data_IF_527027062693
#
_entry.id   IF_527027062693
#
_cell.length_a   1.000
_cell.length_b   1.000
_cell.length_c   1.000
_cell.angle_alpha   90.00
_cell.angle_beta   90.00
_cell.angle_gamma   90.00
#
_symmetry.space_group_name_H-M   'P 1'
#
loop_
_entity.id
_entity.type
_entity.pdbx_description
1 polymer ?
#
# COMPACT_ATOMS: atom_id res chain seq x y z
N UNK A 1 3.31 -12.90 6.73
CA UNK A 1 4.84 -13.48 7.01
C UNK A 1 5.67 -12.27 7.11
N UNK A 2 6.84 -12.75 8.11
CA UNK A 2 7.91 -11.85 8.38
C UNK A 2 8.20 -10.23 7.36
N UNK A 3 8.29 -10.52 6.26
CA UNK A 3 8.38 -9.87 5.28
C UNK A 3 7.88 -10.49 3.84
N UNK A 4 7.20 -9.13 3.09
CA UNK A 4 6.59 -9.31 2.21
C UNK A 4 7.17 -8.23 0.67
N UNK A 5 7.17 -8.95 -0.48
CA UNK A 5 7.44 -8.15 -1.34
C UNK A 5 5.77 -7.28 -2.17
N UNK A 6 5.74 -5.82 -1.91
CA UNK A 6 4.71 -5.16 -2.38
C UNK A 6 5.09 -4.92 -3.59
N UNK A 7 4.14 -5.47 -4.63
CA UNK A 7 4.14 -5.18 -6.46
C UNK A 7 2.88 -4.79 -6.55
N UNK A 8 2.78 -3.07 -6.45
CA UNK A 8 1.02 -2.54 -6.31
C UNK A 8 1.39 -1.33 -7.70
N UNK A 9 0.39 -1.74 -7.82
CA UNK A 9 -0.42 -0.06 -8.86
C UNK A 9 -0.52 0.81 -8.04
N UNK A 10 -0.04 2.43 -8.17
CA UNK A 10 -0.40 3.33 -7.21
C UNK A 10 -1.57 4.26 -8.06
N UNK A 11 -1.69 4.26 -9.04
CA UNK A 11 -2.15 4.54 -10.05
C UNK A 11 -3.59 3.99 -10.95
N UNK A 12 -4.70 4.28 -11.33
CA UNK A 12 -5.43 4.05 -11.87
C UNK A 12 -5.11 3.49 -13.12
N UNK A 13 -5.13 1.76 -13.70
CA UNK A 13 -4.78 1.70 -15.23
C UNK A 13 -5.89 2.59 -16.31
N UNK A 14 -4.71 3.11 -17.01
CA UNK A 14 -5.32 3.80 -18.10
C UNK A 14 -4.95 3.41 -19.43
N UNK A 15 -6.08 2.94 -20.20
CA UNK A 15 -5.73 2.20 -21.61
C UNK A 15 -5.80 3.68 -22.64
N UNK A 16 -4.76 3.22 -23.74
CA UNK A 16 -4.89 3.81 -25.12
C UNK A 16 -4.74 2.84 -26.42
N UNK A 17 -5.32 3.53 -27.68
CA UNK A 17 -5.01 2.92 -28.24
C UNK A 17 -4.17 3.50 -29.10
N UNK A 18 -2.58 2.48 -29.48
CA UNK A 18 -1.57 2.76 -30.62
C UNK A 18 -1.11 2.06 -31.69
N UNK A 19 -0.63 2.43 -32.97
CA UNK A 19 -0.31 1.41 -33.85
C UNK A 19 0.52 0.26 -33.19
N UNK A 20 0.27 -0.68 -33.67
CA UNK A 20 1.05 -2.16 -34.08
C UNK A 20 2.41 -1.71 -34.18
N UNK A 21 2.73 -0.89 -35.05
CA UNK A 21 4.34 -0.38 -35.70
C UNK A 21 4.68 0.32 -34.46
N UNK A 22 4.66 1.12 -33.52
CA UNK A 22 4.73 2.29 -32.58
C UNK A 22 5.23 1.31 -31.16
N UNK A 23 5.72 2.08 -30.85
CA UNK A 23 6.48 1.77 -29.62
C UNK A 23 5.22 2.08 -28.40
N UNK A 24 5.46 1.36 -27.22
CA UNK A 24 3.91 1.72 -26.39
C UNK A 24 4.01 3.05 -25.57
N UNK A 25 5.18 3.61 -25.73
CA UNK A 25 5.76 4.62 -24.69
C UNK A 25 5.08 5.85 -25.59
N UNK A 26 4.83 5.54 -26.57
CA UNK A 26 4.19 6.99 -27.65
C UNK A 26 2.20 6.58 -27.59
N UNK A 27 2.18 5.78 -26.49
CA UNK A 27 0.90 6.17 -26.30
C UNK A 27 0.33 7.20 -25.36
N UNK A 28 -0.79 7.20 -25.53
CA UNK A 28 -1.43 8.64 -24.54
C UNK A 28 -1.51 8.04 -23.05
N UNK A 29 -1.93 6.70 -23.07
CA UNK A 29 -2.05 6.26 -21.45
C UNK A 29 -0.52 6.40 -21.04
N UNK A 30 0.62 5.74 -21.98
CA UNK A 30 2.01 5.93 -21.07
C UNK A 30 2.72 7.55 -20.64
N UNK A 31 2.61 8.10 -21.56
CA UNK A 31 2.71 9.53 -21.81
C UNK A 31 1.88 10.28 -20.75
N UNK A 32 0.91 10.05 -19.96
CA UNK A 32 0.06 10.84 -19.42
C UNK A 32 0.14 9.90 -18.18
N UNK A 33 0.40 8.69 -17.56
CA UNK A 33 0.94 8.25 -16.67
C UNK A 33 2.33 8.69 -16.13
N UNK A 34 3.50 8.37 -16.99
CA UNK A 34 4.63 9.36 -16.94
C UNK A 34 4.75 10.61 -16.24
N UNK A 35 3.94 11.65 -16.94
CA UNK A 35 3.96 12.86 -16.25
C UNK A 35 3.42 13.01 -14.95
N UNK A 36 2.18 11.62 -14.91
CA UNK A 36 1.44 11.19 -12.52
C UNK A 36 3.14 10.76 -12.12
N UNK A 37 3.71 9.90 -12.75
CA UNK A 37 4.98 10.12 -12.01
C UNK A 37 6.23 10.85 -11.61
N UNK A 38 6.66 11.51 -12.60
CA UNK A 38 7.10 12.84 -12.50
C UNK A 38 6.86 13.85 -11.48
N UNK A 39 5.38 13.95 -11.62
CA UNK A 39 5.11 14.49 -9.89
C UNK A 39 4.67 13.89 -8.50
N UNK A 40 5.11 12.58 -8.69
CA UNK A 40 4.97 12.18 -7.40
C UNK A 40 6.55 12.21 -6.90
N UNK A 41 6.77 11.94 -5.32
CA UNK A 41 7.58 11.94 -4.46
C UNK A 41 8.20 10.56 -4.33
N UNK A 42 9.00 9.89 -4.75
CA UNK A 42 9.67 8.62 -4.43
C UNK A 42 9.81 8.69 -2.77
N UNK A 43 10.17 9.95 -2.77
CA UNK A 43 10.54 9.68 -0.54
C UNK A 43 9.64 9.30 0.24
N UNK A 44 8.53 9.07 -0.54
CA UNK A 44 7.47 9.21 0.14
C UNK A 44 7.26 7.36 0.81
N UNK A 45 7.65 6.33 -0.39
CA UNK A 45 7.87 5.01 -0.27
C UNK A 45 8.93 4.23 -0.34
N UNK A 46 10.18 4.87 -0.86
CA UNK A 46 11.38 4.13 -1.33
C UNK A 46 11.71 4.54 -0.30
N UNK A 47 12.42 3.64 0.47
CA UNK A 47 13.88 3.48 1.72
C UNK A 47 14.66 3.78 0.03
N UNK A 48 15.77 4.99 0.55
CA UNK A 48 16.83 5.09 -0.19
C UNK A 48 17.89 3.65 0.11
N UNK A 49 17.89 3.30 1.12
CA UNK A 49 18.64 1.82 1.68
C UNK A 49 18.12 0.82 0.57
N UNK A 50 17.20 0.27 -0.09
CA UNK A 50 16.25 -0.24 -1.08
C UNK A 50 17.04 -0.45 -2.52
N UNK A 51 17.89 -1.11 -2.68
CA UNK A 51 18.37 -0.91 -3.91
C UNK A 51 17.09 -1.68 -4.90
N UNK A 52 16.43 -2.44 -4.21
CA UNK A 52 15.62 -3.51 -5.64
C UNK A 52 14.42 -2.51 -5.64
N UNK A 53 13.87 -1.86 -4.17
CA UNK A 53 12.76 -0.73 -4.59
C UNK A 53 12.42 0.01 -5.64
N UNK A 54 11.65 0.17 -6.63
CA UNK A 54 11.52 1.32 -7.83
C UNK A 54 9.75 2.00 -7.58
N UNK A 55 9.80 3.01 -8.36
CA UNK A 55 8.60 3.25 -8.59
C UNK A 55 9.13 3.36 -10.15
N UNK A 56 8.37 3.49 -10.87
CA UNK A 56 8.02 3.46 -12.34
C UNK A 56 6.68 3.03 -13.13
N UNK A 57 6.51 3.60 -14.40
CA UNK A 57 5.57 3.41 -15.13
C UNK A 57 5.59 1.60 -15.74
N UNK A 58 4.28 0.95 -15.17
CA UNK A 58 4.36 -0.09 -15.61
C UNK A 58 3.32 -0.14 -17.06
N UNK A 59 3.46 -1.16 -17.85
CA UNK A 59 2.29 -0.96 -19.12
C UNK A 59 1.90 -2.27 -19.22
N UNK A 60 1.24 -2.84 -20.19
CA UNK A 60 0.78 -4.28 -20.03
C UNK A 60 -0.19 -4.53 -21.81
N UNK A 61 0.29 -4.94 -22.10
CA UNK A 61 -0.08 -5.47 -23.18
C UNK A 61 -1.31 -6.42 -23.25
N UNK A 62 -2.52 -6.00 -23.46
CA UNK A 62 -3.95 -7.02 -23.08
C UNK A 62 -3.99 -8.04 -23.96
N UNK A 63 -3.40 -9.24 -23.57
CA UNK A 63 -3.60 -10.07 -24.39
C UNK A 63 -5.39 -10.33 -24.98
N UNK A 64 -5.49 -9.65 -25.67
CA UNK A 64 -7.14 -9.54 -26.23
C UNK A 64 -6.68 -10.30 -27.42
N UNK A 65 -6.52 -11.36 -27.88
CA UNK A 65 -6.27 -12.09 -29.01
C UNK A 65 -7.41 -12.37 -29.98
N UNK A 66 -8.45 -11.96 -29.77
CA UNK A 66 -10.04 -12.24 -29.72
C UNK A 66 -10.21 -11.03 -30.85
N UNK A 67 -9.60 -9.67 -30.25
CA UNK A 67 -9.70 -8.84 -31.57
C UNK A 67 -8.69 -8.06 -32.66
N UNK A 68 -8.24 -9.65 -32.86
CA UNK A 68 -7.23 -9.07 -34.19
C UNK A 68 -7.77 -8.75 -35.37
N UNK A 69 -9.00 -8.70 -35.72
CA UNK A 69 -9.42 -8.78 -37.05
C UNK A 69 -10.41 -6.79 -36.48
N UNK A 70 -10.74 -6.48 -35.11
CA UNK A 70 -11.77 -5.71 -35.47
C UNK A 70 -10.72 -4.16 -34.97
N UNK A 71 -9.54 -4.15 -34.57
CA UNK A 71 -8.90 -3.07 -34.60
C UNK A 71 -7.98 -2.44 -35.27
N UNK A 72 -8.57 -2.66 -36.55
CA UNK A 72 -7.50 -2.15 -37.62
C UNK A 72 -5.99 -1.97 -37.52
N UNK A 73 -5.45 -3.20 -37.12
CA UNK A 73 -3.67 -3.02 -37.01
C UNK A 73 -3.38 -2.11 -35.19
N UNK A 74 -4.60 -1.45 -34.93
CA UNK A 74 -4.45 -0.98 -33.36
C UNK A 74 -3.96 -2.05 -32.66
N UNK A 75 -3.45 -1.91 -31.43
CA UNK A 75 -2.96 -2.54 -30.05
C UNK A 75 -3.49 -2.04 -28.86
N UNK A 76 -4.27 -2.14 -28.30
CA UNK A 76 -4.51 -1.54 -26.52
C UNK A 76 -3.27 -1.31 -25.72
N UNK A 77 -2.67 -0.64 -25.38
CA UNK A 77 -1.58 -0.36 -23.74
C UNK A 77 -2.27 0.45 -22.62
N UNK A 78 -1.88 -0.71 -21.89
CA UNK A 78 -2.65 0.03 -20.73
C UNK A 78 -1.59 0.23 -19.91
N UNK A 79 -1.59 1.23 -19.33
CA UNK A 79 -0.25 1.98 -18.43
C UNK A 79 -1.00 2.30 -16.54
N UNK A 80 0.25 1.67 -15.61
CA UNK A 80 -0.29 2.55 -14.11
C UNK A 80 1.23 2.99 -13.82
N UNK A 81 1.27 3.71 -12.94
CA UNK A 81 2.37 3.91 -12.01
C UNK A 81 2.47 2.50 -11.24
N UNK A 82 3.67 1.89 -10.73
CA UNK A 82 3.62 0.82 -9.45
C UNK A 82 4.73 0.99 -8.82
N UNK A 83 4.74 0.18 -7.80
CA UNK A 83 5.46 0.53 -7.15
C UNK A 83 6.12 -0.86 -6.50
N UNK A 84 7.48 -1.27 -6.16
CA UNK A 84 7.82 -2.43 -6.01
C UNK A 84 8.67 -2.37 -4.95
N UNK A 85 8.61 -2.73 -3.64
CA UNK A 85 9.31 -2.76 -2.80
C UNK A 85 9.26 -3.81 -1.40
N UNK A 86 10.71 -4.11 -0.61
CA UNK A 86 10.40 -5.05 0.26
C UNK A 86 9.51 -4.12 1.89
N UNK A 87 8.39 -5.05 2.16
CA UNK A 87 7.86 -4.06 3.54
C UNK A 87 7.70 -5.80 4.41
N UNK A 88 7.82 -4.79 5.72
CA UNK A 88 8.38 -6.14 7.50
C UNK A 88 7.25 -6.02 7.81
N UNK A 89 6.60 -7.02 8.23
CA UNK A 89 5.37 -7.44 9.49
C UNK A 89 5.42 -7.35 10.77
N UNK A 90 6.78 -6.45 11.28
CA UNK A 90 7.67 -6.33 12.38
C UNK A 90 6.63 -5.27 13.21
N UNK A 91 5.92 -5.05 12.46
CA UNK A 91 5.14 -3.21 13.10
C UNK A 91 3.81 -3.80 14.02
N UNK A 92 3.28 -4.77 13.53
CA UNK A 92 2.39 -5.68 14.07
C UNK A 92 2.47 -6.12 15.67
N UNK A 93 4.34 -6.51 15.97
CA UNK A 93 4.25 -6.45 17.01
C UNK A 93 4.39 -5.50 18.23
N UNK A 94 4.15 -4.42 17.52
CA UNK A 94 4.01 -2.90 17.95
C UNK A 94 3.11 -2.95 18.74
N UNK A 95 1.96 -3.38 17.80
CA UNK A 95 0.59 -3.15 18.14
C UNK A 95 0.11 -4.15 18.80
N UNK A 96 0.67 -5.28 18.87
CA UNK A 96 0.95 -5.78 20.17
C UNK A 96 0.93 -5.72 21.85
N UNK A 97 2.54 -5.09 21.43
CA UNK A 97 3.18 -4.71 22.98
C UNK A 97 2.15 -3.48 23.45
N UNK A 98 1.66 -2.36 22.75
CA UNK A 98 0.41 -1.61 23.12
C UNK A 98 -0.72 -2.07 23.75
N UNK A 99 -1.65 -3.21 22.79
CA UNK A 99 -2.98 -3.34 23.35
C UNK A 99 -2.26 -4.89 24.60
N UNK A 100 -1.13 -5.04 24.68
CA UNK A 100 -1.08 -6.35 25.99
C UNK A 100 -0.92 -5.06 27.34
N UNK A 101 -0.21 -3.99 27.09
CA UNK A 101 0.23 -3.22 28.07
C UNK A 101 -0.56 -2.17 28.83
N UNK A 102 -2.17 -2.14 27.75
CA UNK A 102 -3.18 -1.16 28.14
C UNK A 102 -4.11 -2.49 28.35
N UNK A 103 -4.15 -3.32 28.57
CA UNK A 103 -4.99 -4.39 29.06
C UNK A 103 -4.40 -4.95 30.37
N UNK A 104 -3.19 -4.76 30.56
CA UNK A 104 -2.72 -5.15 31.33
C UNK A 104 -2.34 -3.79 32.90
N UNK A 105 -2.57 -2.55 32.53
CA UNK A 105 -2.68 -1.56 32.98
C UNK A 105 -4.34 -1.41 33.26
N UNK A 106 -5.22 -2.35 32.41
CA UNK A 106 -7.00 -2.35 33.04
C UNK A 106 -7.22 -3.51 33.99
N UNK A 107 -5.53 -4.14 34.49
CA UNK A 107 -6.23 -5.25 35.25
C UNK A 107 -6.23 -7.12 34.47
N UNK A 108 -6.03 -7.08 32.77
CA UNK A 108 -6.16 -8.20 32.89
C UNK A 108 -4.75 -9.18 32.74
N UNK A 109 -4.94 -10.23 33.31
CA UNK A 109 -4.34 -11.00 34.05
C UNK A 109 -3.30 -11.84 33.17
N UNK A 110 -2.76 -11.47 31.89
CA UNK A 110 -1.63 -11.41 30.92
C UNK A 110 -0.09 -11.66 31.73
N UNK A 111 0.60 -12.63 31.45
CA UNK A 111 1.73 -13.17 31.49
C UNK A 111 2.32 -11.93 30.46
N UNK A 112 3.78 -11.67 30.89
CA UNK A 112 4.59 -10.93 30.18
C UNK A 112 4.73 -11.32 28.75
N UNK A 113 5.04 -9.91 27.76
CA UNK A 113 5.22 -10.96 25.91
C UNK A 113 6.75 -12.13 26.08
N UNK A 114 6.31 -13.12 25.62
CA UNK A 114 7.94 -13.86 25.63
C UNK A 114 8.93 -13.27 24.80
N UNK A 115 9.73 -13.34 24.89
CA UNK A 115 11.44 -12.86 24.34
C UNK A 115 11.75 -13.52 23.49
N UNK A 116 10.60 -14.49 22.70
CA UNK A 116 10.79 -15.37 21.63
C UNK A 116 11.12 -14.74 20.19
N UNK A 117 11.89 -15.21 19.14
CA UNK A 117 11.91 -14.16 17.78
C UNK A 117 10.56 -13.63 17.11
N UNK A 118 9.92 -14.76 17.89
CA UNK A 118 8.34 -14.22 16.93
C UNK A 118 7.93 -12.34 17.65
N UNK A 119 8.38 -12.09 18.48
CA UNK A 119 7.25 -10.84 19.47
C UNK A 119 8.86 -10.29 19.78
N UNK A 120 10.24 -10.65 19.42
CA UNK A 120 10.91 -9.60 19.39
C UNK A 120 11.35 -8.36 18.46
N UNK A 121 11.47 -7.33 18.93
CA UNK A 121 11.35 -5.95 17.85
C UNK A 121 12.98 -5.86 17.38
N UNK A 122 13.07 -5.57 16.08
CA UNK A 122 14.01 -5.15 15.25
C UNK A 122 14.75 -4.04 16.27
N UNK A 123 15.68 -3.76 16.76
CA UNK A 123 16.57 -2.40 16.93
C UNK A 123 15.90 -1.22 16.41
N UNK A 124 15.71 -1.05 15.38
CA UNK A 124 15.37 0.38 14.97
C UNK A 124 13.59 0.70 15.41
N UNK A 125 12.99 -0.66 15.77
CA UNK A 125 11.65 -0.40 16.24
C UNK A 125 11.28 -0.09 17.51
N UNK A 126 12.50 -0.97 18.63
CA UNK A 126 12.66 -0.43 20.10
C UNK A 126 12.29 1.21 20.94
N UNK A 127 12.24 2.01 20.08
CA UNK A 127 12.27 3.29 20.50
C UNK A 127 10.84 3.86 19.83
N UNK A 128 10.59 3.43 18.89
CA UNK A 128 9.58 4.03 17.84
C UNK A 128 8.49 3.06 19.03
N UNK A 129 8.62 1.77 19.50
CA UNK A 129 7.51 1.13 20.13
C UNK A 129 7.11 2.06 21.87
N UNK A 130 8.51 2.24 22.06
CA UNK A 130 8.36 2.65 23.74
C UNK A 130 7.38 4.01 23.67
N UNK A 131 7.84 5.06 22.26
CA UNK A 131 7.22 6.26 22.27
C UNK A 131 5.71 5.99 21.81
N UNK A 132 5.03 4.80 21.24
CA UNK A 132 3.53 4.55 20.85
C UNK A 132 3.18 3.93 22.19
N UNK A 133 3.69 3.01 22.58
CA UNK A 133 3.12 3.20 24.15
C UNK A 133 2.72 3.86 25.21
N UNK A 134 3.35 4.91 25.50
CA UNK A 134 3.77 6.11 26.11
C UNK A 134 2.61 6.72 25.05
N UNK A 135 2.02 7.12 24.17
CA UNK A 135 1.21 7.75 23.40
C UNK A 135 -0.08 6.74 23.76
N UNK A 136 -0.15 5.78 24.07
CA UNK A 136 -1.48 5.10 23.89
C UNK A 136 -2.03 5.00 25.68
N UNK A 137 -0.84 5.35 26.41
CA UNK A 137 -1.12 5.75 27.50
C UNK A 137 -1.31 7.21 28.25
N UNK A 138 -1.62 7.77 27.07
CA UNK A 138 -2.30 9.36 27.33
C UNK A 138 -1.02 10.49 26.95
N UNK A 139 0.13 10.03 26.79
CA UNK A 139 1.43 10.73 27.05
C UNK A 139 0.94 11.42 24.95
N UNK A 140 1.74 12.63 25.04
CA UNK A 140 1.95 13.35 23.94
C UNK A 140 2.42 12.61 22.91
N UNK A 141 2.08 12.95 21.63
CA UNK A 141 2.72 11.87 20.61
C UNK A 141 3.90 13.00 19.83
N UNK A 142 4.62 11.49 20.01
CA UNK A 142 6.37 11.90 20.07
C UNK A 142 7.27 11.49 18.75
N UNK A 143 6.90 10.86 17.94
CA UNK A 143 7.57 10.36 17.08
C UNK A 143 7.92 11.30 16.34
N UNK A 144 9.55 11.45 15.93
CA UNK A 144 9.98 11.53 14.93
C UNK A 144 10.21 11.93 13.12
N UNK A 145 9.94 12.96 12.63
CA UNK A 145 9.67 12.98 11.25
C UNK A 145 10.63 11.76 10.44
N UNK A 146 11.27 11.43 10.46
CA UNK A 146 12.73 10.36 10.51
C UNK A 146 11.75 8.80 10.68
N UNK A 147 11.82 8.96 11.75
CA UNK A 147 11.08 7.64 12.57
C UNK A 147 9.07 7.62 12.11
N UNK A 148 8.99 8.12 11.75
CA UNK A 148 7.74 8.13 10.32
C UNK A 148 8.20 7.57 9.48
N UNK A 149 8.64 8.31 8.78
CA UNK A 149 9.70 7.55 7.07
C UNK A 149 10.28 6.51 7.30
N UNK A 150 10.56 6.20 8.22
CA UNK A 150 11.26 4.52 8.12
C UNK A 150 9.95 3.65 8.43
N UNK A 151 9.07 3.75 8.97
CA UNK A 151 7.79 3.19 9.44
C UNK A 151 6.86 3.00 7.93
N UNK A 152 7.11 4.35 7.15
CA UNK A 152 6.17 4.03 6.09
C UNK A 152 6.99 3.40 4.57
N UNK A 153 8.51 3.69 4.71
CA UNK A 153 9.34 2.76 4.17
C UNK A 153 9.21 1.27 3.98
N UNK A 154 9.78 0.85 5.34
CA UNK A 154 10.02 -0.34 6.13
C UNK A 154 8.52 -1.12 6.12
N UNK A 155 7.65 -0.57 7.17
CA UNK A 155 6.96 -1.49 7.77
C UNK A 155 5.33 -0.70 7.67
N UNK A 156 5.19 0.27 6.71
CA UNK A 156 3.34 0.28 6.95
C UNK A 156 3.39 -0.47 5.27
N UNK A 157 2.26 -0.94 5.64
CA UNK A 157 1.53 -1.74 3.84
C UNK A 157 1.08 -0.60 2.92
N UNK A 158 1.45 -0.28 1.36
CA UNK A 158 0.66 0.07 0.84
C UNK A 158 -0.48 -0.68 0.50
N UNK A 159 -1.76 -0.36 1.47
CA UNK A 159 -3.21 -1.38 1.35
C UNK A 159 -4.14 -0.45 0.30
N UNK A 160 -3.93 0.66 0.07
CA UNK A 160 -4.66 1.14 -1.18
C UNK A 160 -3.65 1.40 -2.46
N UNK A 161 -4.49 0.58 -3.33
CA UNK A 161 -3.51 0.31 -4.40
C UNK A 161 -4.90 -0.26 -5.67
N UNK A 162 -4.48 0.26 -7.15
CA UNK A 162 -5.41 -0.33 -8.12
C UNK A 162 -4.81 -1.56 -8.74
N UNK A 163 -4.41 -2.42 -7.96
CA UNK A 163 -3.76 -3.93 -8.84
C UNK A 163 -5.09 -4.36 -9.00
N UNK A 164 -5.32 -4.90 -9.91
CA UNK A 164 -7.07 -5.67 -10.63
C UNK A 164 -7.29 -6.99 -9.18
N UNK A 165 -7.85 -7.67 -9.09
CA UNK A 165 -8.63 -8.90 -9.18
C UNK A 165 -9.38 -9.07 -10.49
N UNK A 166 -8.56 -10.37 -11.04
CA UNK A 166 -9.17 -11.05 -12.39
C UNK A 166 -9.99 -11.45 -12.19
N UNK A 167 -11.57 -11.59 -12.29
CA UNK A 167 -12.75 -12.42 -12.38
C UNK A 167 -12.08 -14.19 -13.16
N UNK A 168 -12.96 -14.92 -13.26
CA UNK A 168 -12.74 -15.94 -13.78
C UNK A 168 -12.67 -16.25 -15.39
N UNK A 169 -12.70 -15.14 -16.10
CA UNK A 169 -12.47 -14.85 -17.42
C UNK A 169 -11.11 -14.46 -17.61
N UNK A 170 -10.54 -13.89 -16.87
CA UNK A 170 -9.27 -13.39 -16.82
C UNK A 170 -9.14 -12.17 -17.82
N UNK A 171 -10.44 -11.23 -18.18
CA UNK A 171 -10.18 -9.81 -19.04
C UNK A 171 -10.31 -9.16 -18.21
N UNK A 172 -10.33 -7.82 -18.46
CA UNK A 172 -9.97 -6.37 -18.43
C UNK A 172 -11.69 -6.00 -17.85
N UNK A 173 -12.50 -6.54 -18.86
CA UNK A 173 -14.14 -6.34 -18.27
C UNK A 173 -14.68 -6.79 -16.88
N UNK A 174 -13.64 -7.94 -16.56
CA UNK A 174 -13.83 -8.66 -15.49
C UNK A 174 -13.08 -7.91 -13.99
N UNK A 175 -12.33 -6.85 -14.45
CA UNK A 175 -11.38 -6.62 -13.22
C UNK A 175 -12.04 -5.62 -11.92
N UNK A 176 -11.78 -6.20 -11.19
CA UNK A 176 -12.49 -5.54 -9.75
C UNK A 176 -11.06 -5.03 -9.31
N UNK A 177 -11.37 -3.43 -8.33
CA UNK A 177 -10.26 -2.74 -8.15
C UNK A 177 -10.59 -3.08 -6.37
N UNK A 178 -10.38 -4.43 -5.71
CA UNK A 178 -10.90 -4.21 -4.77
C UNK A 178 -10.31 -3.12 -3.38
N UNK A 179 -9.11 -3.15 -3.99
CA UNK A 179 -7.71 -2.14 -2.73
C UNK A 179 -7.84 -0.79 -3.20
N UNK A 180 -9.10 -0.27 -4.51
CA UNK A 180 -8.91 0.98 -5.06
C UNK A 180 -8.75 1.96 -3.90
N UNK A 181 -8.10 3.37 -3.91
CA UNK A 181 -7.73 3.80 -3.06
C UNK A 181 -9.34 5.26 -3.10
N UNK A 182 -9.65 5.00 -1.86
CA UNK A 182 -10.65 6.49 -1.53
C UNK A 182 -10.37 8.10 -1.72
N UNK A 183 -11.27 8.78 -2.39
CA UNK A 183 -10.75 10.13 -2.79
C UNK A 183 -11.13 10.82 -1.77
N UNK A 184 -9.55 11.77 -0.85
CA UNK A 184 -9.94 12.41 0.20
C UNK A 184 -9.69 11.10 1.55
N UNK A 185 -9.32 9.75 1.36
CA UNK A 185 -8.39 8.73 2.61
C UNK A 185 -9.53 8.68 2.99
N UNK A 186 -9.39 7.56 4.05
CA UNK A 186 -10.36 6.43 4.80
C UNK A 186 -11.54 7.79 5.42
N UNK A 187 -12.58 6.58 4.82
CA UNK A 187 -13.88 7.27 5.74
C UNK A 187 -14.01 7.00 7.30
N UNK A 188 -14.19 7.87 7.82
CA UNK A 188 -14.32 8.19 9.28
C UNK A 188 -16.11 7.93 9.91
N UNK A 189 -16.42 6.82 10.18
CA UNK A 189 -17.77 6.90 10.87
C UNK A 189 -17.78 6.86 12.68
N UNK A 190 -18.18 7.70 13.15
CA UNK A 190 -17.89 8.24 14.84
C UNK A 190 -18.97 7.08 14.81
N UNK A 191 -18.91 6.99 16.47
CA UNK A 191 -19.26 6.62 17.11
C UNK A 191 -20.74 7.18 18.40
N UNK A 192 -21.52 8.04 17.03
CA UNK A 192 -22.35 9.06 17.64
C UNK A 192 -23.49 8.22 17.96
N UNK A 193 -23.62 8.13 19.30
CA UNK A 193 -25.15 7.06 20.43
C UNK A 193 -26.55 7.81 19.38
N UNK A 194 -27.19 6.55 19.05
CA UNK A 194 -28.20 6.89 17.83
C UNK A 194 -29.30 7.25 18.87
N UNK A 195 -30.56 8.37 18.42
CA UNK A 195 -31.59 8.70 18.92
C UNK A 195 -32.63 8.05 19.38
N UNK A 196 -32.77 7.78 21.02
CA UNK A 196 -33.78 6.48 21.66
C UNK A 196 -32.99 5.08 21.73
N UNK A 197 -31.58 5.07 22.17
CA UNK A 197 -30.70 3.97 23.16
C UNK A 197 -30.78 4.60 23.84
N UNK A 198 -30.30 3.90 25.51
CA UNK A 198 -29.77 4.69 26.50
C UNK A 198 -28.22 4.44 26.35
N UNK A 199 -27.98 5.86 26.84
CA UNK A 199 -26.76 6.17 27.21
C UNK A 199 -25.60 5.45 27.82
#
# INVERSE_FOLDING_TARGET
PPQMEEDVLLTRPRTSLVSRSCSPDTATSWKNTQAELDGMNPDQWIDPLDSRAFLQVRFYESGYQACRKTLNGMRPVIAAVCMNRQVFGHLSRVYLQIMHTLACDEGVPFGPVPQSTEFQLPPELENIARKLIAYAQGAPYSLEAHEEQLLRWRYIHQSAHWSAVFGRSGTLGDAVFVHAPQSGGRTLHLNIGQPGYPQ
#
